data_IF_383217137549
#
_entry.id   IF_383217137549
#
_cell.length_a   1.000
_cell.length_b   1.000
_cell.length_c   1.000
_cell.angle_alpha   90.00
_cell.angle_beta   90.00
_cell.angle_gamma   90.00
#
_symmetry.space_group_name_H-M   'P 1'
#
loop_
_entity.id
_entity.type
_entity.pdbx_description
1 polymer ?
#
# COMPACT_ATOMS: atom_id res chain seq x y z
N UNK A 1 7.53 -4.78 10.85
CA UNK A 1 8.97 -4.64 9.70
C UNK A 1 9.70 -3.65 11.14
N UNK A 2 10.83 -3.92 10.74
CA UNK A 2 11.42 -2.99 11.74
C UNK A 2 11.97 -2.03 11.25
N UNK A 3 12.52 -0.83 12.25
CA UNK A 3 12.28 0.48 12.09
C UNK A 3 13.63 0.52 10.62
N UNK A 4 14.72 -0.22 10.30
CA UNK A 4 15.36 0.35 9.48
C UNK A 4 14.67 -0.82 8.07
N UNK A 5 14.13 -1.27 8.00
CA UNK A 5 12.93 -1.87 7.01
C UNK A 5 12.07 -0.56 6.33
N UNK A 6 11.78 0.07 7.33
CA UNK A 6 10.62 1.37 7.23
C UNK A 6 11.75 2.26 6.58
N UNK A 7 12.67 3.04 6.86
CA UNK A 7 13.61 3.50 6.34
C UNK A 7 13.73 3.25 5.22
N UNK A 8 14.42 2.09 4.64
CA UNK A 8 15.20 1.77 3.40
C UNK A 8 13.52 1.54 2.50
N UNK A 9 12.12 1.38 2.92
CA UNK A 9 11.44 1.31 2.05
C UNK A 9 10.64 2.32 1.57
N UNK A 10 10.75 3.92 2.52
CA UNK A 10 10.55 5.04 2.54
C UNK A 10 11.82 5.57 1.53
N UNK A 11 12.90 5.34 1.50
CA UNK A 11 13.54 5.97 0.16
C UNK A 11 13.61 5.07 -0.65
N UNK A 12 13.04 3.98 -1.13
CA UNK A 12 12.78 3.11 -2.32
C UNK A 12 11.28 3.76 -2.93
N UNK A 13 10.12 3.97 -2.48
CA UNK A 13 9.09 5.06 -2.26
C UNK A 13 9.45 6.38 -2.60
N UNK A 14 10.81 7.25 -2.21
CA UNK A 14 10.74 8.91 -2.07
C UNK A 14 11.81 8.65 -3.57
N UNK A 15 12.36 7.89 -3.67
CA UNK A 15 13.36 8.07 -5.45
C UNK A 15 12.57 7.39 -6.44
N UNK A 16 11.24 7.04 -6.30
CA UNK A 16 10.15 6.92 -7.17
C UNK A 16 9.59 8.23 -7.13
N UNK A 17 8.91 8.23 -6.38
CA UNK A 17 8.46 9.81 -6.61
C UNK A 17 9.35 11.18 -6.84
N UNK A 18 10.49 11.14 -6.98
CA UNK A 18 11.82 12.04 -7.80
C UNK A 18 12.15 11.92 -8.72
N UNK A 19 11.68 10.26 -9.62
CA UNK A 19 11.66 9.83 -11.22
C UNK A 19 13.23 9.22 -10.53
N UNK A 20 14.04 8.79 -10.06
CA UNK A 20 14.83 7.96 -10.05
C UNK A 20 14.84 6.50 -10.45
N UNK A 21 13.59 5.76 -10.13
CA UNK A 21 13.16 4.52 -10.54
C UNK A 21 14.09 3.47 -9.81
N UNK A 22 14.88 4.01 -8.52
CA UNK A 22 15.38 2.99 -7.84
C UNK A 22 15.40 3.76 -6.29
N UNK A 23 15.90 3.35 -5.77
CA UNK A 23 15.85 3.91 -4.05
C UNK A 23 16.80 4.96 -4.16
N UNK A 24 16.64 6.12 -3.12
CA UNK A 24 17.21 7.09 -2.72
C UNK A 24 18.63 6.56 -2.04
N UNK A 25 20.10 6.59 -2.17
CA UNK A 25 20.85 6.22 -1.52
C UNK A 25 20.95 7.50 -0.43
N UNK A 26 21.64 6.98 1.07
CA UNK A 26 21.59 7.09 1.82
C UNK A 26 22.43 8.78 1.87
N UNK A 27 23.16 8.98 0.70
CA UNK A 27 23.93 10.53 0.64
C UNK A 27 22.93 11.35 0.06
N UNK A 28 22.15 10.88 -0.93
CA UNK A 28 20.90 11.62 -1.61
C UNK A 28 19.87 11.96 -0.60
N UNK A 29 19.38 11.15 0.19
CA UNK A 29 18.26 11.35 1.51
C UNK A 29 19.41 12.78 2.17
N UNK A 30 20.41 12.59 2.95
CA UNK A 30 21.08 13.61 4.10
C UNK A 30 21.03 14.97 2.54
N UNK A 31 20.74 15.01 1.30
CA UNK A 31 21.89 16.45 0.66
C UNK A 31 19.66 16.94 0.58
N UNK A 32 19.35 15.65 0.31
CA UNK A 32 17.44 16.42 0.30
C UNK A 32 17.26 17.05 0.98
N UNK A 33 16.91 16.17 2.47
CA UNK A 33 17.08 17.25 3.70
C UNK A 33 17.52 18.03 4.01
N UNK A 34 18.84 18.47 4.32
CA UNK A 34 19.60 19.71 3.79
C UNK A 34 18.79 20.86 3.10
N UNK A 35 18.82 20.47 2.05
CA UNK A 35 17.85 21.00 1.11
C UNK A 35 16.30 21.76 0.94
N UNK A 36 15.42 20.62 1.11
CA UNK A 36 14.41 21.14 1.94
C UNK A 36 13.91 21.84 3.31
N UNK A 37 14.54 20.93 4.16
CA UNK A 37 14.23 21.34 5.92
C UNK A 37 15.27 22.57 6.23
N UNK A 38 16.40 22.02 5.59
CA UNK A 38 17.36 22.94 6.41
C UNK A 38 18.14 22.55 7.48
N UNK A 39 17.86 21.68 7.83
CA UNK A 39 18.43 20.65 9.18
C UNK A 39 19.20 19.72 8.45
N UNK A 40 20.25 19.83 9.29
CA UNK A 40 21.30 18.32 8.97
C UNK A 40 21.07 16.84 9.96
N UNK A 41 21.52 15.78 9.18
CA UNK A 41 21.41 14.37 9.53
C UNK A 41 22.65 13.69 8.79
N UNK A 42 23.75 13.00 9.74
CA UNK A 42 24.61 12.05 9.13
C UNK A 42 24.27 11.15 8.19
N UNK A 43 25.17 10.70 7.16
CA UNK A 43 24.59 9.65 6.15
C UNK A 43 25.01 8.50 7.31
N UNK A 44 26.12 8.49 8.48
CA UNK A 44 26.96 7.10 9.18
C UNK A 44 25.62 6.59 10.03
N UNK A 45 24.43 7.70 10.31
CA UNK A 45 23.48 7.64 11.39
C UNK A 45 22.48 7.29 10.60
N UNK A 46 22.41 7.02 9.33
CA UNK A 46 21.06 6.62 8.76
C UNK A 46 21.13 5.01 8.38
N UNK A 47 23.01 4.73 8.65
CA UNK A 47 23.38 4.09 7.64
C UNK A 47 23.22 3.16 9.29
N UNK A 48 23.52 3.30 10.49
CA UNK A 48 23.43 2.45 11.88
C UNK A 48 22.03 2.27 12.15
N UNK A 49 21.07 2.69 11.56
CA UNK A 49 19.33 2.82 11.52
C UNK A 49 19.17 1.85 10.66
N UNK A 50 19.68 1.63 9.21
CA UNK A 50 19.33 1.22 8.85
C UNK A 50 19.75 -0.76 8.42
N UNK A 51 20.92 -0.73 9.47
CA UNK A 51 20.95 -1.72 9.73
C UNK A 51 21.05 -2.26 11.23
N UNK A 52 20.16 -1.88 11.56
CA UNK A 52 19.58 -2.21 12.94
C UNK A 52 20.76 -1.93 14.26
N UNK A 53 21.73 -1.45 13.84
CA UNK A 53 22.91 -0.84 15.26
C UNK A 53 22.17 0.17 15.98
N UNK A 54 21.24 1.11 15.44
CA UNK A 54 20.62 2.05 16.51
C UNK A 54 19.20 1.57 15.96
N UNK A 55 18.19 0.90 17.08
CA UNK A 55 17.10 0.01 16.33
C UNK A 55 15.97 1.66 17.38
N UNK A 56 16.30 2.64 17.34
CA UNK A 56 16.04 3.64 18.02
C UNK A 56 16.23 5.07 17.36
N UNK A 57 15.12 5.70 17.28
CA UNK A 57 15.48 7.53 16.67
C UNK A 57 15.90 8.15 17.82
N UNK A 58 16.32 9.25 18.53
CA UNK A 58 15.57 10.42 19.08
C UNK A 58 14.57 11.19 18.69
N UNK A 59 14.22 11.68 19.51
CA UNK A 59 12.83 12.59 19.43
C UNK A 59 12.80 13.43 18.07
N UNK A 60 13.84 14.22 18.10
CA UNK A 60 14.62 15.15 16.91
C UNK A 60 14.80 14.75 15.85
N UNK A 61 15.42 13.55 16.01
CA UNK A 61 16.07 13.04 14.42
C UNK A 61 14.12 12.19 13.82
N UNK A 62 13.64 11.26 14.55
CA UNK A 62 12.37 10.87 14.31
C UNK A 62 11.13 12.01 13.45
N UNK A 63 11.51 12.85 14.53
CA UNK A 63 10.70 14.23 13.56
C UNK A 63 10.68 15.03 12.21
N UNK A 64 12.15 14.91 12.14
CA UNK A 64 13.02 14.96 10.71
C UNK A 64 13.03 14.45 9.98
N UNK A 65 13.00 12.86 10.06
CA UNK A 65 12.54 12.30 9.05
C UNK A 65 11.24 12.23 8.75
N UNK A 66 10.47 11.60 9.88
CA UNK A 66 8.96 12.22 9.74
C UNK A 66 8.48 13.30 8.67
N UNK A 67 9.27 14.08 8.88
CA UNK A 67 9.10 15.95 8.10
C UNK A 67 9.77 15.49 6.41
N UNK A 68 10.54 14.80 6.82
CA UNK A 68 11.02 14.69 5.15
C UNK A 68 10.55 13.64 4.13
N UNK A 69 9.77 12.83 5.02
CA UNK A 69 9.23 11.61 4.45
C UNK A 69 7.86 11.47 4.12
N UNK A 70 7.43 12.46 4.68
CA UNK A 70 5.74 12.71 5.01
C UNK A 70 5.27 12.20 5.68
N UNK A 71 5.19 11.50 6.90
CA UNK A 71 4.93 10.18 7.13
C UNK A 71 4.78 10.86 9.03
N UNK A 72 3.51 10.17 9.25
CA UNK A 72 3.25 10.42 10.85
C UNK A 72 4.66 9.75 11.59
N UNK A 73 5.28 10.37 13.03
CA UNK A 73 6.50 9.96 13.23
C UNK A 73 6.38 8.91 14.33
N UNK A 74 4.63 8.33 14.42
CA UNK A 74 4.51 7.09 14.94
C UNK A 74 5.41 6.20 14.08
N UNK A 75 5.29 6.03 12.51
CA UNK A 75 5.67 5.20 11.67
C UNK A 75 7.02 4.79 11.90
N UNK A 76 7.69 5.78 12.48
CA UNK A 76 9.12 5.49 12.05
C UNK A 76 9.33 4.93 13.76
N UNK A 77 8.75 3.62 14.26
CA UNK A 77 8.94 2.74 15.05
C UNK A 77 9.24 1.28 14.57
N UNK A 78 9.71 0.14 15.00
CA UNK A 78 9.83 -1.28 14.92
C UNK A 78 8.27 -1.68 15.43
N UNK A 79 7.63 -2.37 14.74
CA UNK A 79 6.40 -2.68 14.71
C UNK A 79 6.36 -4.01 15.98
N UNK A 80 5.02 -4.05 17.08
CA UNK A 80 5.45 -5.14 17.52
C UNK A 80 5.68 -6.42 16.93
N UNK A 81 5.50 -7.54 17.58
CA UNK A 81 5.24 -8.92 17.52
C UNK A 81 3.70 -9.43 16.90
N UNK A 82 3.09 -9.59 15.90
CA UNK A 82 1.65 -9.75 15.55
C UNK A 82 1.27 -8.28 15.29
N UNK A 83 1.78 -7.28 14.78
CA UNK A 83 1.07 -6.00 14.29
C UNK A 83 0.29 -6.58 12.87
N UNK A 84 -0.56 -5.81 12.98
CA UNK A 84 -0.87 -6.12 11.32
C UNK A 84 -1.74 -4.59 11.06
N UNK A 85 -1.53 -4.25 10.13
CA UNK A 85 -1.98 -2.72 9.83
C UNK A 85 -3.59 -2.79 9.42
N UNK A 86 -4.33 -3.63 9.35
CA UNK A 86 -5.97 -4.59 9.60
C UNK A 86 -5.97 -4.79 10.63
N UNK A 87 -7.72 -4.76 11.11
CA UNK A 87 -8.17 -5.39 12.19
C UNK A 87 -8.20 -6.64 11.94
N UNK A 88 -7.39 -7.53 12.46
CA UNK A 88 -7.57 -9.11 12.04
C UNK A 88 -7.88 -9.72 13.29
N UNK A 89 -8.97 -10.31 13.53
CA UNK A 89 -9.43 -11.32 14.86
C UNK A 89 -9.15 -12.46 14.19
N UNK A 90 -8.49 -13.37 14.96
CA UNK A 90 -7.83 -14.44 15.13
C UNK A 90 -9.10 -15.74 14.27
N UNK A 91 -10.49 -15.13 13.98
CA UNK A 91 -11.57 -16.26 14.10
C UNK A 91 -11.77 -15.90 12.02
N UNK A 92 -10.72 -15.22 11.49
CA UNK A 92 -11.31 -14.62 10.16
C UNK A 92 -10.69 -15.77 9.28
N UNK A 93 -11.59 -16.88 8.39
CA UNK A 93 -11.53 -17.13 7.32
C UNK A 93 -10.76 -16.65 6.22
N UNK A 94 -10.01 -17.31 5.13
CA UNK A 94 -9.51 -16.61 4.19
C UNK A 94 -10.34 -16.00 3.26
N UNK A 95 -11.39 -16.65 2.90
CA UNK A 95 -12.58 -16.39 2.61
C UNK A 95 -13.57 -14.62 3.12
N UNK A 96 -13.08 -14.49 4.53
CA UNK A 96 -13.61 -13.12 5.14
C UNK A 96 -13.12 -12.35 4.60
N UNK A 97 -11.83 -12.31 4.74
CA UNK A 97 -10.43 -11.51 4.09
C UNK A 97 -10.99 -10.96 2.52
N UNK A 98 -10.98 -11.71 1.60
CA UNK A 98 -11.26 -11.12 0.57
C UNK A 98 -12.80 -10.01 0.18
N UNK A 99 -13.62 -11.13 1.07
CA UNK A 99 -15.08 -10.39 1.48
C UNK A 99 -15.01 -8.91 1.59
N UNK A 100 -14.27 -8.75 2.81
CA UNK A 100 -13.85 -7.14 3.55
C UNK A 100 -12.94 -6.51 2.15
N UNK A 101 -12.18 -7.30 2.17
CA UNK A 101 -11.66 -5.94 1.19
C UNK A 101 -12.62 -5.76 0.01
N UNK A 102 -12.99 -6.70 -0.85
CA UNK A 102 -14.03 -5.91 -2.08
C UNK A 102 -15.33 -4.92 -1.57
N UNK A 103 -15.90 -5.18 0.23
CA UNK A 103 -16.76 -4.38 1.09
C UNK A 103 -15.84 -2.96 0.89
N UNK A 104 -14.80 -2.81 1.86
CA UNK A 104 -13.80 -1.64 2.09
C UNK A 104 -13.83 -1.10 0.33
N UNK A 105 -13.19 -2.14 -0.60
CA UNK A 105 -13.16 -0.93 -2.41
C UNK A 105 -14.30 -0.66 -2.30
N UNK A 106 -15.70 -1.35 -2.46
CA UNK A 106 -16.90 -0.74 -2.42
C UNK A 106 -17.16 1.10 -2.05
N UNK A 107 -16.76 0.84 -0.56
CA UNK A 107 -17.12 2.03 0.43
C UNK A 107 -16.62 3.17 -0.66
N UNK A 108 -14.64 2.90 -0.50
CA UNK A 108 -13.68 3.67 -1.47
C UNK A 108 -14.34 4.23 -2.63
N UNK A 109 -14.81 3.30 -3.66
CA UNK A 109 -15.39 3.74 -5.07
C UNK A 109 -16.94 4.01 -5.27
N UNK A 110 -17.31 4.08 -3.87
CA UNK A 110 -18.82 4.84 -3.81
C UNK A 110 -19.35 5.80 -5.02
N UNK A 111 -18.43 6.74 -5.42
CA UNK A 111 -18.85 7.37 -6.38
C UNK A 111 -18.95 6.70 -7.20
N UNK A 112 -18.81 6.18 -8.16
CA UNK A 112 -19.02 4.79 -9.31
C UNK A 112 -20.42 3.61 -8.51
N UNK A 113 -21.00 4.39 -8.57
CA UNK A 113 -22.22 3.80 -8.22
C UNK A 113 -22.35 2.37 -8.74
N UNK A 114 -22.27 2.35 -10.18
CA UNK A 114 -22.31 0.83 -10.63
C UNK A 114 -21.10 -0.06 -10.56
N UNK A 115 -19.85 0.16 -10.16
CA UNK A 115 -19.08 -0.55 -10.10
C UNK A 115 -18.98 -0.59 -8.37
N UNK A 116 -19.40 0.19 -7.39
CA UNK A 116 -19.45 -0.18 -6.03
C UNK A 116 -20.28 -1.66 -5.81
N UNK A 117 -21.43 -1.27 -6.27
CA UNK A 117 -22.72 -2.59 -6.08
C UNK A 117 -22.16 -3.53 -7.17
N UNK A 118 -21.35 -3.77 -7.73
CA UNK A 118 -20.74 -4.85 -8.41
C UNK A 118 -19.72 -5.71 -7.42
N UNK A 119 -18.95 -4.69 -6.73
CA UNK A 119 -17.87 -5.16 -5.73
C UNK A 119 -18.92 -5.60 -4.42
N UNK A 120 -19.39 -4.77 -3.97
CA UNK A 120 -20.86 -5.26 -3.06
C UNK A 120 -21.45 -6.98 -3.34
N UNK A 121 -22.05 -7.20 -5.06
CA UNK A 121 -22.84 -8.01 -5.06
C UNK A 121 -21.47 -9.35 -5.09
N UNK A 122 -20.13 -9.27 -5.44
CA UNK A 122 -19.03 -10.13 -5.26
C UNK A 122 -18.78 -10.63 -3.85
N UNK A 123 -18.54 -9.33 -3.13
CA UNK A 123 -18.43 -9.70 -1.00
C UNK A 123 -19.50 -10.54 -0.97
N UNK A 124 -21.05 -10.61 -1.52
CA UNK A 124 -21.84 -11.43 -0.75
C UNK A 124 -22.10 -12.97 -1.79
N UNK A 125 -21.08 -13.40 -2.54
CA UNK A 125 -21.36 -14.35 -3.51
C UNK A 125 -20.50 -15.83 -2.52
N UNK A 126 -21.26 -16.82 -1.90
CA UNK A 126 -20.46 -17.83 -1.28
C UNK A 126 -19.01 -18.26 -1.43
N UNK A 127 -19.09 -17.90 -2.96
CA UNK A 127 -17.72 -18.27 -3.65
C UNK A 127 -17.30 -17.37 -4.43
N UNK A 128 -16.74 -15.86 -3.40
CA UNK A 128 -16.58 -14.64 -4.35
C UNK A 128 -14.91 -15.10 -4.88
N UNK A 129 -13.88 -15.70 -4.20
CA UNK A 129 -12.86 -16.08 -4.48
C UNK A 129 -12.68 -16.74 -6.34
N UNK A 130 -13.67 -17.86 -6.61
CA UNK A 130 -14.08 -18.36 -7.03
C UNK A 130 -14.70 -17.16 -8.41
N UNK A 131 -15.62 -16.35 -8.07
CA UNK A 131 -16.38 -14.89 -9.45
C UNK A 131 -14.78 -14.68 -10.13
N UNK A 132 -13.72 -14.08 -8.95
CA UNK A 132 -12.80 -13.58 -9.64
C UNK A 132 -11.68 -14.08 -10.51
N UNK A 133 -11.64 -15.57 -9.87
CA UNK A 133 -10.53 -16.47 -10.64
C UNK A 133 -11.37 -16.98 -12.30
N UNK A 134 -12.63 -17.04 -12.26
CA UNK A 134 -13.03 -16.78 -13.41
C UNK A 134 -13.29 -16.14 -14.42
N UNK A 135 -13.27 -14.55 -13.75
CA UNK A 135 -13.34 -13.15 -14.47
C UNK A 135 -11.34 -13.37 -15.03
N UNK A 136 -10.76 -13.60 -14.32
CA UNK A 136 -9.32 -13.87 -14.78
C UNK A 136 -9.50 -14.49 -16.06
N UNK A 137 -9.98 -16.09 -16.06
CA UNK A 137 -9.99 -16.62 -17.11
C UNK A 137 -10.74 -16.32 -18.36
N UNK A 138 -11.43 -15.85 -17.92
CA UNK A 138 -12.59 -15.00 -18.79
C UNK A 138 -11.72 -13.63 -19.79
N UNK A 139 -10.92 -12.90 -19.02
CA UNK A 139 -10.06 -11.83 -19.22
C UNK A 139 -9.11 -12.85 -20.36
N UNK A 140 -8.29 -13.52 -20.21
CA UNK A 140 -7.44 -14.33 -20.30
C UNK A 140 -7.80 -14.98 -21.76
N UNK A 141 -8.87 -14.69 -22.12
CA UNK A 141 -9.73 -15.74 -23.23
C UNK A 141 -10.05 -14.23 -24.18
N UNK A 142 -9.22 -14.47 -25.81
CA UNK A 142 -9.26 -13.31 -26.43
C UNK A 142 -10.50 -13.38 -26.53
N UNK A 143 -11.16 -11.58 -26.97
CA UNK A 143 -12.69 -11.74 -27.76
C UNK A 143 -13.84 -12.15 -26.49
N UNK A 144 -13.21 -12.82 -25.70
CA UNK A 144 -14.57 -13.18 -25.05
C UNK A 144 -15.04 -12.24 -24.30
N UNK A 145 -14.63 -11.66 -23.37
CA UNK A 145 -15.21 -10.74 -22.68
C UNK A 145 -15.95 -9.75 -23.32
N UNK A 146 -14.88 -9.22 -24.69
CA UNK A 146 -15.67 -8.30 -25.51
C UNK A 146 -16.96 -8.94 -25.94
N UNK A 147 -17.48 -9.89 -26.60
CA UNK A 147 -19.10 -10.58 -26.80
C UNK A 147 -19.85 -10.74 -25.55
N UNK A 148 -19.07 -10.95 -24.22
CA UNK A 148 -19.98 -10.81 -23.11
C UNK A 148 -20.45 -9.88 -22.67
N UNK A 149 -19.63 -8.52 -22.65
CA UNK A 149 -20.13 -7.54 -22.47
C UNK A 149 -21.30 -6.90 -23.32
N UNK A 150 -20.99 -7.12 -24.78
CA UNK A 150 -22.18 -6.73 -25.76
C UNK A 150 -23.29 -7.51 -25.80
N UNK A 151 -23.37 -8.78 -25.03
CA UNK A 151 -24.70 -9.29 -25.19
C UNK A 151 -25.35 -9.07 -23.17
N UNK A 152 -24.03 -9.22 -22.71
CA UNK A 152 -25.02 -9.15 -21.34
C UNK A 152 -24.70 -7.49 -20.37
N UNK A 153 -24.26 -6.67 -20.68
CA UNK A 153 -23.93 -5.09 -20.62
C UNK A 153 -24.96 -4.51 -21.79
N UNK A 154 -24.85 -4.75 -22.95
CA UNK A 154 -25.45 -3.71 -23.87
C UNK A 154 -27.45 -3.42 -23.47
N UNK A 155 -27.92 -3.67 -22.03
CA UNK A 155 -29.55 -3.46 -21.81
C UNK A 155 -29.54 -2.53 -21.14
N UNK A 156 -28.96 -0.94 -21.42
CA UNK A 156 -29.19 0.28 -21.39
C UNK A 156 -28.98 1.11 -22.20
N UNK A 157 -29.36 0.83 -23.12
CA UNK A 157 -29.73 1.70 -24.24
C UNK A 157 -31.19 1.42 -25.26
N UNK A 158 -32.20 1.55 -24.00
CA UNK A 158 -33.88 1.72 -24.79
C UNK A 158 -33.91 3.05 -23.72
#
# INVERSE_FOLDING_TARGET
>A
MTLGEKVRTLRGLEGRLRGLDREMTQTEVVRAVNAELGQTISQSYLSLIENGTRPHLSQSSRQLLAAFFKVHPGYLVTDPPGFHTELTSEVVTHEDALDRWLLEGAERLAHDREFSEALKRLASHPDSRGCLLLLGEMIAMPGFIERLSETLLAKERT
#
